data_IF_962715855262
#
_entry.id   IF_962715855262
#
_cell.length_a   1.000
_cell.length_b   1.000
_cell.length_c   1.000
_cell.angle_alpha   90.00
_cell.angle_beta   90.00
_cell.angle_gamma   90.00
#
_symmetry.space_group_name_H-M   'P 1'
#
loop_
_entity.id
_entity.type
_entity.pdbx_description
1 polymer ?
#
# COMPACT_ATOMS: atom_id res chain seq x y z
N UNK A 1 26.24 -3.90 9.94
CA UNK A 1 25.34 -3.67 8.84
C UNK A 1 24.92 -5.33 8.55
N UNK A 2 24.11 -5.67 8.14
CA UNK A 2 22.92 -7.08 8.80
C UNK A 2 24.04 -7.51 7.09
N UNK A 3 24.38 -8.88 7.48
CA UNK A 3 24.73 -9.58 5.95
C UNK A 3 23.50 -10.16 5.13
N UNK A 4 24.11 -9.45 3.67
CA UNK A 4 23.21 -9.94 2.28
C UNK A 4 22.10 -11.07 3.06
N UNK A 5 22.74 -11.99 3.32
CA UNK A 5 22.28 -13.18 3.21
C UNK A 5 21.14 -13.59 4.95
N UNK A 6 21.87 -13.05 5.57
CA UNK A 6 21.06 -12.91 7.01
C UNK A 6 19.87 -12.00 6.58
N UNK A 7 19.92 -10.62 6.01
CA UNK A 7 18.75 -9.71 5.59
C UNK A 7 18.22 -10.63 4.70
N UNK A 8 18.13 -11.25 3.84
CA UNK A 8 17.19 -12.30 2.92
C UNK A 8 16.53 -13.44 3.21
N UNK A 9 17.00 -13.68 4.38
CA UNK A 9 16.85 -14.73 5.71
C UNK A 9 15.41 -14.15 6.03
N UNK A 10 15.69 -12.96 6.90
CA UNK A 10 14.33 -11.82 7.46
C UNK A 10 13.60 -11.46 6.38
N UNK A 11 13.93 -11.34 5.41
CA UNK A 11 12.88 -10.82 4.77
C UNK A 11 11.83 -11.67 4.36
N UNK A 12 12.45 -13.22 3.82
CA UNK A 12 11.55 -14.34 3.37
C UNK A 12 11.09 -15.08 4.49
N UNK A 13 11.54 -14.78 5.98
CA UNK A 13 10.69 -15.51 6.81
C UNK A 13 9.67 -14.38 7.16
N UNK A 14 9.63 -12.97 6.81
CA UNK A 14 8.46 -12.06 7.38
C UNK A 14 7.46 -12.00 6.26
N UNK A 15 8.09 -12.00 5.24
CA UNK A 15 6.73 -12.63 4.15
C UNK A 15 5.91 -13.67 3.99
N UNK A 16 6.68 -14.79 4.59
CA UNK A 16 5.76 -16.56 5.21
C UNK A 16 5.17 -16.09 6.34
N UNK A 17 5.50 -15.12 6.86
CA UNK A 17 4.49 -15.00 8.46
C UNK A 17 3.52 -14.14 7.98
N UNK A 18 3.70 -13.07 6.71
CA UNK A 18 2.39 -12.20 6.58
C UNK A 18 1.52 -13.19 5.82
N UNK A 19 2.04 -14.46 4.73
CA UNK A 19 1.35 -15.03 4.19
C UNK A 19 0.37 -16.24 5.42
N UNK A 20 0.77 -16.44 6.63
CA UNK A 20 0.16 -17.63 7.00
C UNK A 20 -0.85 -16.40 8.43
N UNK A 21 -0.10 -15.61 8.79
CA UNK A 21 -1.02 -14.82 9.51
C UNK A 21 -1.49 -13.37 9.72
N UNK A 22 -1.51 -12.76 8.62
CA UNK A 22 -1.97 -11.62 8.48
C UNK A 22 -1.80 -10.91 9.50
N UNK A 23 -2.84 -9.81 9.36
CA UNK A 23 -2.40 -8.80 10.97
C UNK A 23 -3.55 -9.19 12.05
N UNK A 24 -3.26 -10.01 12.83
CA UNK A 24 -4.54 -10.79 13.62
C UNK A 24 -4.76 -9.34 14.87
N UNK A 25 -5.74 -9.35 15.22
CA UNK A 25 -6.40 -7.81 16.07
C UNK A 25 -6.09 -8.21 17.54
N UNK A 26 -5.10 -9.81 18.01
CA UNK A 26 -4.49 -9.79 19.09
C UNK A 26 -3.22 -9.27 19.25
N UNK A 27 -2.50 -8.81 18.06
CA UNK A 27 -0.90 -8.15 17.91
C UNK A 27 -1.41 -6.81 17.41
N UNK A 28 -0.47 -6.26 18.49
CA UNK A 28 -0.50 -4.50 18.44
C UNK A 28 0.27 -3.83 17.11
N UNK A 29 -0.54 -3.49 15.95
CA UNK A 29 0.08 -3.10 14.83
C UNK A 29 0.94 -2.21 15.05
N UNK A 30 2.15 -1.83 15.28
CA UNK A 30 2.86 -0.49 15.02
C UNK A 30 2.47 0.76 14.41
N UNK A 31 2.08 0.59 12.98
CA UNK A 31 1.50 1.63 12.03
C UNK A 31 0.33 2.48 12.98
N UNK A 32 -0.29 1.92 14.10
CA UNK A 32 -0.96 2.38 14.72
C UNK A 32 -0.69 3.19 15.94
N UNK A 33 0.69 2.89 16.35
CA UNK A 33 1.34 4.04 17.09
C UNK A 33 2.05 4.99 16.34
N UNK A 34 2.12 5.06 15.19
CA UNK A 34 2.55 6.10 14.18
C UNK A 34 1.69 6.70 13.87
N UNK A 35 0.68 6.53 13.57
CA UNK A 35 -0.82 6.78 13.74
C UNK A 35 -1.31 7.64 14.82
N UNK A 36 -1.29 7.45 15.82
CA UNK A 36 -1.88 7.90 17.15
C UNK A 36 -0.38 8.97 17.42
N UNK A 37 0.83 8.94 16.84
CA UNK A 37 1.93 9.92 16.70
C UNK A 37 1.91 11.26 16.09
N UNK A 38 1.43 11.05 14.38
CA UNK A 38 1.31 12.07 13.81
C UNK A 38 -0.12 12.39 14.07
N UNK A 39 -0.79 12.08 14.75
CA UNK A 39 -2.02 13.13 15.59
C UNK A 39 -1.72 13.64 16.18
N UNK A 40 -1.12 12.88 17.21
CA UNK A 40 -0.44 14.12 18.27
C UNK A 40 0.01 15.28 17.63
N UNK A 41 1.24 14.89 17.28
CA UNK A 41 2.09 16.20 16.41
C UNK A 41 1.52 16.74 15.49
N UNK A 42 0.43 16.50 14.99
CA UNK A 42 -0.50 17.60 14.04
C UNK A 42 -0.99 18.75 14.95
N UNK A 43 -2.00 17.81 16.42
CA UNK A 43 -2.29 19.16 17.02
C UNK A 43 -1.53 20.24 17.67
N UNK A 44 -0.09 19.56 18.29
CA UNK A 44 1.15 20.50 18.58
C UNK A 44 1.03 21.50 17.36
N UNK A 45 1.51 20.83 16.48
CA UNK A 45 2.07 22.00 15.23
C UNK A 45 0.95 22.90 15.06
N UNK A 46 -0.14 22.58 14.64
CA UNK A 46 -0.90 23.66 14.83
C UNK A 46 -1.47 24.85 15.96
N UNK A 47 -1.19 24.34 17.29
CA UNK A 47 -0.77 24.66 17.94
C UNK A 47 0.11 26.27 18.11
N UNK A 48 1.50 25.53 17.57
CA UNK A 48 2.35 26.20 17.64
C UNK A 48 2.86 27.04 16.54
N UNK A 49 2.17 26.65 14.77
CA UNK A 49 2.20 27.54 13.51
C UNK A 49 1.09 28.15 13.60
N UNK A 50 0.17 28.17 13.94
CA UNK A 50 -1.07 28.80 13.53
C UNK A 50 -1.80 28.48 12.49
N UNK A 51 -2.70 28.88 11.85
CA UNK A 51 -3.34 28.33 11.03
C UNK A 51 -2.87 29.07 9.41
N UNK A 52 -2.10 29.96 9.30
CA UNK A 52 -1.57 30.40 7.94
C UNK A 52 -0.85 29.30 7.25
N UNK A 53 -1.35 29.89 5.75
CA UNK A 53 -1.11 28.98 4.83
C UNK A 53 0.87 28.50 5.10
N UNK A 54 1.44 29.36 5.16
CA UNK A 54 3.39 29.12 5.21
C UNK A 54 3.32 28.57 6.44
N UNK A 55 2.67 28.56 7.26
CA UNK A 55 3.43 27.66 8.57
C UNK A 55 2.60 26.71 8.58
N UNK A 56 1.43 25.89 8.10
CA UNK A 56 1.59 25.03 8.07
C UNK A 56 2.19 24.00 7.14
N UNK A 57 2.93 24.82 5.49
CA UNK A 57 3.38 24.58 5.13
C UNK A 57 4.95 23.65 6.17
N UNK A 58 5.54 24.85 6.62
CA UNK A 58 6.46 24.87 7.45
C UNK A 58 6.42 23.48 8.48
N UNK A 59 4.96 23.76 9.12
CA UNK A 59 4.43 22.51 9.87
C UNK A 59 4.38 21.16 9.48
N UNK A 60 3.90 21.41 8.12
CA UNK A 60 4.15 19.99 7.61
C UNK A 60 5.51 19.49 7.37
N UNK A 61 6.79 20.09 6.90
CA UNK A 61 7.65 19.60 6.83
C UNK A 61 8.27 18.95 8.25
N UNK A 62 7.87 19.43 9.15
CA UNK A 62 8.34 19.68 10.91
C UNK A 62 7.82 18.38 11.22
N UNK A 63 6.55 17.86 10.66
CA UNK A 63 5.83 16.63 11.07
C UNK A 63 6.33 15.73 10.29
N UNK A 64 6.56 15.79 8.61
CA UNK A 64 7.09 14.67 8.32
C UNK A 64 8.65 14.20 9.15
N UNK A 65 9.50 15.63 9.25
CA UNK A 65 10.83 14.95 9.81
C UNK A 65 11.08 14.49 11.21
N UNK A 66 9.67 14.67 12.38
CA UNK A 66 9.88 13.83 13.60
C UNK A 66 9.58 12.41 12.98
N UNK A 67 8.44 12.28 12.07
CA UNK A 67 7.45 11.07 12.21
C UNK A 67 8.59 10.15 11.67
N UNK A 68 9.55 10.18 10.37
CA UNK A 68 10.16 9.91 9.97
C UNK A 68 11.75 9.29 11.03
N UNK A 69 12.11 10.57 11.76
CA UNK A 69 13.60 10.49 12.29
C UNK A 69 13.27 9.49 13.57
N UNK A 70 11.68 9.77 14.21
CA UNK A 70 11.26 9.21 15.47
C UNK A 70 11.44 7.45 15.43
N UNK A 71 10.57 7.45 13.97
CA UNK A 71 10.69 5.93 13.59
C UNK A 71 11.86 5.05 13.02
N UNK A 72 13.04 6.29 12.62
CA UNK A 72 14.40 5.64 12.43
C UNK A 72 14.89 5.14 13.77
N UNK A 73 14.83 6.41 14.32
CA UNK A 73 15.92 5.82 16.19
C UNK A 73 14.89 4.75 17.23
N UNK A 74 13.79 4.72 16.62
CA UNK A 74 12.98 3.86 17.32
C UNK A 74 13.07 2.46 16.78
N UNK A 75 13.23 2.10 15.45
CA UNK A 75 13.06 0.94 14.93
C UNK A 75 14.48 0.67 14.98
N UNK A 76 15.68 1.61 14.50
CA UNK A 76 17.26 1.13 14.48
C UNK A 76 17.24 0.79 16.05
N UNK A 77 16.89 1.83 16.78
CA UNK A 77 17.30 1.14 18.64
C UNK A 77 16.78 0.06 19.02
N UNK A 78 15.74 -0.40 18.91
CA UNK A 78 15.59 -1.79 19.06
C UNK A 78 16.12 -3.06 18.67
N UNK A 79 16.38 -3.19 17.57
CA UNK A 79 17.32 -3.64 16.43
C UNK A 79 18.94 -3.43 17.22
N UNK A 80 19.09 -2.41 17.64
CA UNK A 80 20.97 -2.11 18.13
C UNK A 80 20.49 -2.67 19.40
N UNK A 81 20.02 -1.99 20.40
CA UNK A 81 19.74 -3.19 21.47
C UNK A 81 19.60 -4.61 21.69
N UNK A 82 18.56 -5.24 20.87
CA UNK A 82 18.47 -6.29 20.71
C UNK A 82 19.79 -7.51 20.48
N UNK A 83 20.78 -6.51 19.67
CA UNK A 83 21.98 -6.89 18.97
C UNK A 83 22.59 -6.52 20.01
N UNK A 84 22.89 -6.10 20.99
CA UNK A 84 24.00 -5.55 22.31
C UNK A 84 23.24 -7.09 23.70
N UNK A 85 22.40 -7.63 23.13
CA UNK A 85 21.92 -9.42 24.07
C UNK A 85 22.35 -9.70 23.37
N UNK A 86 21.58 -10.69 21.86
CA UNK A 86 21.91 -11.57 20.98
C UNK A 86 21.78 -11.35 19.70
N UNK A 87 22.65 -11.81 18.57
CA UNK A 87 22.52 -12.13 17.48
C UNK A 87 21.35 -12.72 17.01
N UNK A 88 20.82 -13.85 17.97
CA UNK A 88 19.67 -14.61 17.48
C UNK A 88 18.51 -13.55 17.97
N UNK A 89 18.40 -12.94 19.16
CA UNK A 89 17.48 -11.59 19.42
C UNK A 89 17.15 -10.91 17.89
N UNK A 90 18.41 -10.39 17.95
CA UNK A 90 17.71 -9.26 16.78
C UNK A 90 17.59 -9.89 14.82
N UNK A 91 17.71 -11.24 15.13
CA UNK A 91 17.23 -11.44 14.02
C UNK A 91 15.99 -11.63 14.39
N UNK A 92 15.33 -12.55 15.25
CA UNK A 92 13.95 -12.96 15.60
C UNK A 92 13.20 -11.48 15.52
N UNK A 93 13.42 -10.19 15.76
CA UNK A 93 12.93 -8.98 15.98
C UNK A 93 12.85 -8.51 14.86
N UNK A 94 13.99 -8.49 13.85
CA UNK A 94 14.10 -8.39 12.26
C UNK A 94 13.16 -8.86 11.67
N UNK A 95 13.03 -10.01 11.80
CA UNK A 95 11.59 -10.80 10.82
C UNK A 95 10.82 -10.97 11.60
N UNK A 96 10.13 -10.07 12.87
CA UNK A 96 8.63 -9.87 13.20
C UNK A 96 8.49 -8.35 12.31
N UNK A 97 9.70 -7.51 12.43
CA UNK A 97 9.46 -6.07 12.00
C UNK A 97 9.24 -6.23 10.58
N UNK A 98 10.09 -7.05 9.74
CA UNK A 98 9.77 -6.92 8.45
C UNK A 98 8.63 -8.09 7.76
N UNK A 99 7.96 -9.10 9.15
CA UNK A 99 6.62 -9.04 9.11
C UNK A 99 5.11 -8.44 8.62
N UNK A 100 5.45 -7.31 9.99
CA UNK A 100 4.41 -6.17 10.02
C UNK A 100 4.63 -5.35 8.52
N UNK A 101 5.67 -5.10 8.04
CA UNK A 101 5.55 -4.49 6.66
C UNK A 101 4.60 -4.85 5.96
N UNK A 102 4.71 -6.10 5.58
CA UNK A 102 4.09 -6.78 4.24
C UNK A 102 2.12 -6.58 4.30
N UNK A 103 1.83 -6.50 3.77
CA UNK A 103 -0.22 -6.57 3.85
C UNK A 103 -0.92 -7.48 2.22
N UNK A 104 -0.07 -7.84 2.40
CA UNK A 104 -0.69 -9.87 1.24
C UNK A 104 -1.96 -10.05 1.94
N UNK A 105 -1.94 -10.78 2.81
CA UNK A 105 -2.88 -11.40 3.83
C UNK A 105 -3.84 -10.71 4.45
N UNK A 106 -3.44 -9.37 4.83
CA UNK A 106 -4.18 -8.34 5.19
C UNK A 106 -5.77 -7.54 4.14
N UNK A 107 -5.12 -7.36 3.23
CA UNK A 107 -5.51 -6.56 2.14
C UNK A 107 -6.37 -7.63 1.76
N UNK A 108 -5.90 -9.12 1.11
CA UNK A 108 -7.33 -10.17 0.50
C UNK A 108 -8.16 -10.58 1.85
N UNK A 109 -7.83 -10.91 3.31
CA UNK A 109 -8.76 -11.34 4.05
C UNK A 109 -9.78 -9.81 4.51
N UNK A 110 -9.23 -8.41 4.31
CA UNK A 110 -10.25 -7.39 4.36
C UNK A 110 -11.46 -6.90 3.04
N UNK A 111 -10.58 -7.45 2.22
CA UNK A 111 -11.04 -7.09 0.53
C UNK A 111 -12.67 -8.33 0.85
N UNK A 112 -11.74 -9.29 1.13
CA UNK A 112 -12.89 -10.19 0.96
C UNK A 112 -13.49 -10.47 1.70
N UNK A 113 -13.78 -9.42 3.15
CA UNK A 113 -15.21 -8.92 3.78
C UNK A 113 -15.82 -8.64 3.10
N UNK A 114 -15.88 -7.75 1.99
CA UNK A 114 -16.95 -6.84 0.89
C UNK A 114 -16.74 -7.87 0.25
N UNK A 115 -16.57 -8.82 -0.52
CA UNK A 115 -16.92 -9.93 -1.69
C UNK A 115 -17.77 -10.98 0.02
N UNK A 116 -18.01 -10.97 0.72
CA UNK A 116 -18.59 -11.83 1.46
C UNK A 116 -20.06 -11.38 1.56
N UNK A 117 -20.09 -9.77 2.03
CA UNK A 117 -21.24 -9.29 1.86
C UNK A 117 -22.33 -8.43 1.09
N UNK A 118 -21.36 -8.36 -0.50
CA UNK A 118 -21.94 -8.36 -2.00
C UNK A 118 -22.46 -9.59 -2.13
N UNK A 119 -22.24 -10.80 -1.92
CA UNK A 119 -22.50 -12.41 -2.34
C UNK A 119 -23.45 -12.50 -1.52
N UNK A 120 -23.66 -11.80 -0.13
CA UNK A 120 -25.44 -12.45 0.67
C UNK A 120 -26.55 -10.97 -0.24
N UNK A 121 -25.79 -10.07 -0.80
CA UNK A 121 -26.92 -8.93 -1.87
C UNK A 121 -27.39 -7.91 -0.36
N UNK A 122 -26.22 -8.20 0.71
CA UNK A 122 -26.04 -7.15 1.90
C UNK A 122 -25.77 -6.06 1.00
N UNK A 123 -25.97 -4.76 0.58
CA UNK A 123 -25.46 -3.57 0.56
C UNK A 123 -24.81 -2.84 1.60
N UNK A 124 -25.62 -2.78 2.35
CA UNK A 124 -25.41 -1.45 3.44
C UNK A 124 -24.04 -2.46 4.24
N UNK A 125 -23.96 -3.78 4.60
CA UNK A 125 -22.94 -4.62 5.06
C UNK A 125 -21.79 -4.79 4.07
N UNK A 126 -21.69 -4.36 2.90
CA UNK A 126 -20.75 -4.15 1.75
C UNK A 126 -20.24 -2.99 1.69
N UNK A 127 -21.07 -1.50 2.00
CA UNK A 127 -20.43 -0.40 2.00
C UNK A 127 -19.97 -0.29 3.42
N UNK A 128 -20.18 -0.81 4.22
CA UNK A 128 -19.01 -0.68 5.79
C UNK A 128 -18.36 -1.43 5.68
N UNK A 129 -17.97 -2.72 4.86
CA UNK A 129 -16.70 -3.50 5.15
C UNK A 129 -15.82 -2.35 4.01
N UNK A 130 -16.03 -1.93 2.96
CA UNK A 130 -15.58 -0.85 1.97
C UNK A 130 -14.89 0.03 2.55
N UNK A 131 -15.63 0.71 3.64
CA UNK A 131 -15.51 1.56 3.77
C UNK A 131 -14.10 1.82 4.96
N UNK A 132 -13.99 0.47 5.64
CA UNK A 132 -12.71 0.36 6.14
C UNK A 132 -11.50 0.16 5.39
N UNK A 133 -11.20 0.04 3.89
CA UNK A 133 -10.31 -0.05 3.32
C UNK A 133 -10.29 1.32 2.44
N UNK A 134 -11.25 1.67 2.30
CA UNK A 134 -11.36 2.88 1.05
C UNK A 134 -10.72 4.15 1.83
N UNK A 135 -10.14 5.32 1.51
CA UNK A 135 -10.20 7.08 1.91
C UNK A 135 -11.82 7.85 1.30
N UNK A 136 -12.39 7.11 0.42
CA UNK A 136 -13.98 7.77 -0.40
C UNK A 136 -14.85 7.46 0.43
N UNK A 137 -15.81 8.53 0.39
CA UNK A 137 -17.07 8.31 0.85
C UNK A 137 -18.24 7.13 0.79
N UNK A 138 -18.37 5.92 1.17
CA UNK A 138 -19.05 4.71 0.86
C UNK A 138 -20.78 5.01 0.57
N UNK A 139 -20.94 5.59 1.34
CA UNK A 139 -22.74 5.76 1.11
C UNK A 139 -23.74 5.37 0.32
N UNK A 140 -23.08 6.10 -0.98
CA UNK A 140 -23.65 6.25 -2.31
C UNK A 140 -23.34 5.08 -2.96
N UNK A 141 -22.60 4.37 -2.48
CA UNK A 141 -21.88 3.35 -3.74
C UNK A 141 -22.85 2.34 -3.66
N UNK A 142 -23.23 1.82 -5.19
CA UNK A 142 -23.88 0.92 -5.50
C UNK A 142 -23.00 -0.38 -5.72
N UNK A 143 -23.41 -1.70 -5.98
CA UNK A 143 -22.84 -2.88 -5.74
C UNK A 143 -21.79 -2.86 -6.38
N UNK A 144 -21.94 -2.16 -7.72
CA UNK A 144 -20.81 -2.22 -8.66
C UNK A 144 -19.60 -1.28 -8.08
N UNK A 145 -20.00 0.00 -7.71
CA UNK A 145 -19.50 1.04 -7.18
C UNK A 145 -18.41 0.56 -5.96
N UNK A 146 -19.03 -0.96 -5.05
CA UNK A 146 -18.32 -1.14 -3.78
C UNK A 146 -17.83 -2.21 -4.25
N UNK A 147 -17.73 -2.81 -5.02
CA UNK A 147 -16.89 -3.65 -6.19
C UNK A 147 -15.89 -2.90 -6.83
N UNK A 148 -15.76 -1.87 -7.61
CA UNK A 148 -14.70 -1.24 -7.96
C UNK A 148 -13.68 -0.34 -7.14
N UNK A 149 -14.30 0.02 -5.81
CA UNK A 149 -13.88 0.51 -4.69
C UNK A 149 -12.59 -0.50 -4.19
N UNK A 150 -12.96 -1.92 -4.00
CA UNK A 150 -12.45 -2.52 -3.30
C UNK A 150 -11.19 -3.57 -4.53
N UNK A 151 -11.73 -3.83 -5.94
CA UNK A 151 -10.72 -4.21 -7.15
C UNK A 151 -9.42 -2.97 -6.77
N UNK A 152 -9.90 -1.68 -6.77
CA UNK A 152 -8.95 -0.09 -6.67
C UNK A 152 -8.20 -0.36 -5.82
N UNK A 153 -8.68 -0.52 -4.46
CA UNK A 153 -7.32 -1.07 -3.24
C UNK A 153 -6.63 -1.95 -3.07
N UNK A 154 -7.15 -3.05 -3.59
CA UNK A 154 -6.02 -4.17 -3.71
C UNK A 154 -4.98 -4.24 -5.07
N UNK A 155 -5.79 -3.49 -5.72
CA UNK A 155 -4.63 -3.05 -6.88
C UNK A 155 -3.54 -2.27 -6.44
N UNK A 156 -4.09 -0.84 -5.60
CA UNK A 156 -2.71 -0.05 -5.51
C UNK A 156 -2.20 0.02 -4.51
N UNK A 157 -2.82 -0.68 -3.25
CA UNK A 157 -1.91 -1.49 -2.00
C UNK A 157 -1.10 -2.72 -2.31
N UNK A 158 -1.27 -3.29 -3.87
CA UNK A 158 -0.25 -4.36 -4.52
C UNK A 158 1.07 -3.45 -4.48
N UNK A 159 0.87 -2.15 -4.75
CA UNK A 159 2.45 -1.56 -5.01
C UNK A 159 2.35 -1.01 -3.14
N UNK A 160 1.89 -0.35 -2.46
CA UNK A 160 2.16 0.51 -1.44
C UNK A 160 1.84 -0.58 0.03
N UNK A 161 1.55 -1.49 -0.15
CA UNK A 161 1.53 -2.81 1.05
C UNK A 161 2.61 -3.61 0.62
N UNK A 162 3.03 -4.26 -0.49
CA UNK A 162 3.91 -5.16 -0.95
C UNK A 162 5.18 -4.61 -1.80
N UNK A 163 5.15 -3.87 -2.67
CA UNK A 163 6.15 -3.81 -3.25
C UNK A 163 7.58 -2.78 -3.07
N UNK A 164 6.47 -1.97 -2.55
CA UNK A 164 7.35 -0.42 -2.06
C UNK A 164 8.04 -0.84 -0.59
N UNK A 165 7.25 -1.73 0.27
CA UNK A 165 7.74 -1.76 2.04
C UNK A 165 9.11 -3.27 1.37
N UNK A 166 8.83 -4.23 0.63
CA UNK A 166 9.62 -4.76 -0.01
C UNK A 166 11.14 -4.42 -0.39
N UNK A 167 11.11 -3.36 -1.49
CA UNK A 167 11.78 -2.54 -2.50
C UNK A 167 12.76 -2.14 -0.98
N UNK A 168 12.27 -1.04 0.03
CA UNK A 168 12.76 -0.55 1.07
C UNK A 168 13.50 -1.55 1.79
N UNK A 169 12.94 -3.21 2.30
CA UNK A 169 13.38 -3.61 3.00
C UNK A 169 14.94 -3.98 2.07
N UNK A 170 14.45 -4.22 0.91
CA UNK A 170 16.53 -5.04 0.47
C UNK A 170 17.44 -4.14 -0.04
N UNK A 171 17.13 -2.63 0.40
CA UNK A 171 18.01 -1.44 0.28
C UNK A 171 18.46 -1.31 1.60
N UNK A 172 17.76 -1.12 2.85
CA UNK A 172 18.35 -0.70 4.05
C UNK A 172 17.48 -1.29 5.26
N UNK A 173 17.24 -2.90 4.93
CA UNK A 173 16.26 -3.71 5.77
C UNK A 173 15.13 -3.22 6.37
N UNK A 174 14.71 -3.80 7.64
CA UNK A 174 13.72 -3.20 8.51
C UNK A 174 13.48 -1.85 9.13
N UNK A 175 14.78 -1.10 9.14
CA UNK A 175 14.49 0.17 9.16
C UNK A 175 14.05 1.18 8.14
N UNK A 176 14.27 1.20 7.15
CA UNK A 176 14.09 1.99 5.95
C UNK A 176 12.78 1.28 5.39
N UNK A 177 12.34 -0.35 5.39
CA UNK A 177 10.72 -0.27 5.08
C UNK A 177 9.82 0.18 6.14
N UNK A 178 10.62 0.64 7.25
CA UNK A 178 9.81 1.37 8.40
C UNK A 178 9.27 2.69 8.04
N UNK A 179 10.66 3.52 7.74
CA UNK A 179 10.62 4.51 7.82
C UNK A 179 9.43 5.07 5.97
N UNK A 180 9.46 4.23 5.01
CA UNK A 180 8.52 3.97 3.97
C UNK A 180 7.41 3.73 4.99
N UNK A 181 6.92 2.89 5.52
CA UNK A 181 5.42 2.63 5.94
C UNK A 181 4.97 3.97 7.06
N UNK A 182 6.30 4.71 7.23
CA UNK A 182 5.32 6.13 8.63
C UNK A 182 5.53 7.33 7.14
N UNK A 183 6.46 7.36 6.22
CA UNK A 183 5.65 8.38 5.31
C UNK A 183 4.19 7.81 4.41
N UNK A 184 4.24 6.84 4.14
CA UNK A 184 2.43 5.87 3.82
C UNK A 184 1.79 6.24 4.30
N UNK A 185 1.89 6.25 5.86
CA UNK A 185 0.83 6.18 6.87
C UNK A 185 0.66 7.84 6.85
N UNK A 186 1.46 8.95 7.09
CA UNK A 186 1.35 10.47 6.80
C UNK A 186 0.23 10.85 5.95
N UNK A 187 0.60 10.24 4.28
CA UNK A 187 -0.01 10.34 3.31
C UNK A 187 -1.59 9.92 3.50
N UNK A 188 -1.77 8.78 4.10
CA UNK A 188 -2.95 8.05 4.70
C UNK A 188 -4.21 9.01 5.30
N UNK A 189 -3.21 9.43 6.40
CA UNK A 189 -3.77 10.71 7.39
C UNK A 189 -4.34 12.09 7.35
N UNK A 190 -3.04 12.26 6.58
CA UNK A 190 -2.78 13.92 6.44
C UNK A 190 -2.57 14.86 4.64
N UNK A 191 -2.94 13.45 3.86
CA UNK A 191 -1.76 14.00 2.51
C UNK A 191 -3.64 14.12 1.89
N UNK A 192 -4.11 14.34 1.97
CA UNK A 192 -5.65 14.67 1.39
C UNK A 192 -5.54 16.31 1.18
N UNK A 193 -6.36 16.62 -0.24
CA UNK A 193 -6.33 17.86 -0.48
C UNK A 193 -7.95 18.51 -0.39
N UNK A 194 -7.82 18.71 0.82
CA UNK A 194 -9.32 19.04 1.85
C UNK A 194 -8.87 20.50 2.56
N UNK A 195 -9.19 20.91 2.99
CA UNK A 195 -9.35 22.84 3.83
C UNK A 195 -8.25 22.38 4.74
N UNK A 196 -8.20 21.41 5.48
CA UNK A 196 -8.05 20.90 6.56
C UNK A 196 -6.11 20.75 6.48
N UNK A 197 -6.12 20.14 5.31
CA UNK A 197 -4.79 19.44 5.32
C UNK A 197 -3.69 19.33 3.91
N UNK A 198 -4.57 20.67 3.37
CA UNK A 198 -4.10 21.03 1.96
C UNK A 198 -2.28 21.38 1.76
N UNK A 199 -2.17 22.80 3.07
CA UNK A 199 -0.88 22.89 3.47
C UNK A 199 -0.19 21.71 4.37
N UNK A 200 -0.53 21.54 5.04
CA UNK A 200 -0.08 20.48 6.52
C UNK A 200 0.36 19.53 5.69
N UNK A 201 -0.58 18.67 5.12
CA UNK A 201 -0.02 17.49 4.30
C UNK A 201 0.52 17.12 3.27
N UNK A 202 0.85 18.41 2.71
CA UNK A 202 1.66 18.44 1.24
C UNK A 202 2.95 17.92 1.56
N UNK A 203 3.89 17.79 2.38
CA UNK A 203 5.38 18.16 2.01
C UNK A 203 4.77 16.24 2.48
N UNK A 204 4.35 15.24 3.36
CA UNK A 204 3.98 14.14 3.21
C UNK A 204 3.43 13.42 2.14
N UNK A 205 2.56 13.81 1.26
CA UNK A 205 1.60 13.22 0.20
C UNK A 205 3.16 13.81 -0.99
N UNK A 206 3.91 14.51 -0.77
CA UNK A 206 4.81 14.63 -1.75
C UNK A 206 6.07 14.01 -1.77
N UNK A 207 6.46 13.53 -0.34
CA UNK A 207 7.53 12.49 -0.04
C UNK A 207 7.14 11.02 -0.66
N UNK A 208 5.69 10.53 -0.40
CA UNK A 208 5.44 9.25 -0.47
C UNK A 208 5.01 9.16 -1.96
N UNK A 209 4.69 10.31 -2.65
CA UNK A 209 4.70 10.45 -4.45
C UNK A 209 6.33 9.84 -4.65
N UNK A 210 7.19 10.59 -4.25
CA UNK A 210 8.98 10.58 -4.55
C UNK A 210 8.85 9.11 -4.03
N UNK A 211 8.65 8.53 -3.16
CA UNK A 211 9.28 7.09 -2.44
C UNK A 211 8.66 6.02 -3.06
N UNK A 212 7.40 6.26 -3.58
CA UNK A 212 6.23 5.28 -4.23
C UNK A 212 6.89 5.50 -5.93
N UNK A 213 7.54 6.59 -6.90
CA UNK A 213 7.81 6.69 -7.89
C UNK A 213 8.56 4.84 -8.20
N UNK A 214 9.56 4.80 -7.84
CA UNK A 214 10.64 3.63 -8.28
C UNK A 214 9.46 2.08 -8.46
N UNK A 215 9.01 1.81 -7.10
CA UNK A 215 8.15 0.72 -6.65
C UNK A 215 6.78 0.59 -7.22
N UNK A 216 6.34 1.71 -7.83
CA UNK A 216 4.96 1.43 -8.25
C UNK A 216 5.10 1.03 -9.68
N UNK A 217 5.83 1.29 -10.55
CA UNK A 217 6.13 0.93 -11.57
C UNK A 217 7.19 -0.37 -11.98
N UNK A 218 7.82 -0.31 -10.96
CA UNK A 218 8.85 -1.98 -11.12
C UNK A 218 6.63 -3.40 -10.52
N UNK A 219 6.74 -2.63 -9.75
CA UNK A 219 4.81 -3.40 -9.38
C UNK A 219 4.33 -3.53 -10.61
N UNK A 220 3.67 -2.71 -11.31
CA UNK A 220 2.95 -2.60 -12.73
C UNK A 220 3.93 -3.51 -13.66
N UNK A 221 5.05 -3.27 -13.73
CA UNK A 221 5.93 -4.50 -14.92
C UNK A 221 5.83 -5.66 -13.98
N UNK A 222 6.02 -6.06 -12.78
CA UNK A 222 5.22 -7.29 -11.97
C UNK A 222 4.07 -8.00 -12.47
N UNK A 223 3.44 -7.12 -12.09
CA UNK A 223 1.84 -7.30 -12.14
C UNK A 223 1.51 -7.56 -13.75
N UNK A 224 2.20 -7.13 -14.73
CA UNK A 224 1.92 -6.85 -16.13
C UNK A 224 2.52 -8.56 -16.64
N UNK A 225 3.55 -8.98 -15.67
CA UNK A 225 3.83 -10.42 -16.07
C UNK A 225 3.25 -11.59 -15.50
N UNK A 226 2.59 -11.31 -14.58
CA UNK A 226 1.89 -11.88 -13.57
C UNK A 226 0.41 -12.21 -14.11
N UNK A 227 0.04 -11.57 -14.95
CA UNK A 227 -1.16 -11.24 -15.98
C UNK A 227 -0.49 -12.27 -17.14
N UNK A 228 0.26 -12.09 -17.69
CA UNK A 228 0.89 -13.59 -18.85
C UNK A 228 0.82 -14.84 -18.07
N UNK A 229 1.26 -14.95 -16.79
CA UNK A 229 0.96 -16.11 -16.27
C UNK A 229 -0.50 -17.09 -16.74
N UNK A 230 0.05 -18.34 -17.20
CA UNK A 230 -1.63 -19.17 -17.32
C UNK A 230 -2.19 -18.98 -16.13
N UNK A 231 -3.70 -19.05 -16.52
CA UNK A 231 -5.09 -19.00 -15.29
C UNK A 231 -5.88 -20.28 -15.59
N UNK A 232 -6.16 -20.85 -15.20
CA UNK A 232 -7.73 -21.35 -15.17
C UNK A 232 -8.38 -20.52 -15.81
N UNK A 233 -9.31 -20.37 -16.91
CA UNK A 233 -10.70 -19.52 -17.70
C UNK A 233 -9.85 -18.68 -18.09
N UNK A 234 -8.64 -18.23 -18.39
CA UNK A 234 -8.04 -17.54 -18.80
C UNK A 234 -8.43 -15.98 -18.23
N UNK A 235 -8.12 -16.04 -16.89
CA UNK A 235 -9.28 -15.02 -16.45
C UNK A 235 -8.18 -13.01 -16.45
N UNK A 236 -6.90 -13.16 -16.58
CA UNK A 236 -6.03 -12.04 -17.27
C UNK A 236 -5.57 -12.50 -18.72
N UNK A 237 -5.58 -10.94 -18.70
CA UNK A 237 -5.16 -10.52 -20.35
C UNK A 237 -3.97 -10.14 -20.10
N UNK A 238 -2.73 -10.52 -20.04
CA UNK A 238 -1.17 -9.26 -20.25
C UNK A 238 -1.51 -8.43 -20.75
N UNK A 239 -2.08 -9.26 -22.36
CA UNK A 239 -1.29 -8.31 -23.81
C UNK A 239 -2.55 -6.83 -23.40
N UNK A 240 -3.65 -7.05 -22.97
CA UNK A 240 -4.64 -5.63 -22.56
C UNK A 240 -3.82 -4.93 -20.99
N UNK A 241 -3.41 -5.88 -20.21
CA UNK A 241 -3.04 -5.06 -19.29
C UNK A 241 -1.97 -4.17 -19.49
N UNK A 242 -0.96 -4.31 -20.33
CA UNK A 242 -0.34 -4.00 -20.94
C UNK A 242 -0.31 -2.34 -21.71
N UNK A 243 -1.10 -2.75 -22.76
CA UNK A 243 -2.18 -1.67 -23.34
C UNK A 243 -2.69 -0.75 -22.26
N UNK A 244 -3.28 -1.00 -21.69
CA UNK A 244 -3.87 0.05 -20.35
C UNK A 244 -2.89 1.23 -19.84
N UNK A 245 -2.02 -0.31 -19.20
CA UNK A 245 -0.79 0.21 -18.37
C UNK A 245 -0.27 1.76 -19.77
N UNK A 246 0.25 1.24 -20.53
CA UNK A 246 0.39 2.31 -21.26
C UNK A 246 -0.18 3.36 -21.63
N UNK A 247 -1.35 4.00 -21.81
CA UNK A 247 -2.28 4.53 -22.07
C UNK A 247 -3.04 5.27 -20.80
N UNK A 248 -3.27 4.77 -19.46
CA UNK A 248 -3.66 5.24 -18.53
C UNK A 248 -3.28 5.22 -17.36
N UNK A 249 -1.74 4.87 -17.17
CA UNK A 249 -0.95 5.16 -15.64
C UNK A 249 -0.99 6.60 -15.39
N UNK A 250 -1.51 7.30 -15.61
CA UNK A 250 -1.59 8.18 -15.38
C UNK A 250 -2.68 9.28 -15.38
N UNK A 251 -3.64 8.35 -15.02
CA UNK A 251 -5.20 8.77 -14.81
C UNK A 251 -5.69 9.02 -13.34
N UNK A 252 -4.30 9.20 -12.95
CA UNK A 252 -4.76 9.55 -11.50
C UNK A 252 -4.24 10.36 -10.60
N UNK A 253 -4.78 11.21 -9.87
CA UNK A 253 -4.36 12.32 -9.06
C UNK A 253 -2.57 11.98 -8.16
N UNK A 254 -2.47 11.24 -8.05
CA UNK A 254 -1.09 10.53 -7.49
C UNK A 254 -0.76 9.86 -8.84
N UNK A 255 0.99 10.44 -8.55
CA UNK A 255 1.43 9.05 -10.26
C UNK A 255 1.72 7.99 -10.38
N UNK A 256 1.65 7.71 -9.17
CA UNK A 256 1.53 6.24 -8.33
C UNK A 256 0.37 5.09 -8.51
N UNK A 257 -0.25 5.65 -8.01
CA UNK A 257 -1.99 4.94 -8.04
C UNK A 257 -2.36 3.83 -9.19
N UNK A 258 -2.21 4.76 -10.28
CA UNK A 258 -2.89 4.38 -11.50
C UNK A 258 -1.89 3.54 -12.23
N UNK A 259 -0.62 3.33 -11.91
CA UNK A 259 0.72 2.44 -12.01
C UNK A 259 0.16 0.86 -12.03
N UNK A 260 -0.35 0.31 -10.39
CA UNK A 260 -1.24 -0.72 -10.50
C UNK A 260 -2.68 -0.58 -11.08
N UNK A 261 -3.78 -0.03 -10.83
CA UNK A 261 -5.03 0.05 -11.13
C UNK A 261 -5.00 0.06 -12.61
N UNK A 262 -4.44 0.41 -13.52
CA UNK A 262 -4.50 0.18 -14.65
C UNK A 262 -4.24 -0.86 -15.57
N UNK A 263 -2.67 -1.42 -14.78
CA UNK A 263 -2.62 -3.07 -14.92
C UNK A 263 -3.87 -3.97 -14.37
N UNK A 264 -4.37 -3.88 -13.49
CA UNK A 264 -5.54 -4.73 -13.18
C UNK A 264 -6.47 -4.22 -13.66
N UNK A 265 -6.76 -2.90 -14.20
CA UNK A 265 -8.10 -2.88 -15.27
C UNK A 265 -8.11 -3.64 -16.24
N UNK A 266 -6.86 -3.13 -17.08
CA UNK A 266 -6.47 -4.00 -18.40
C UNK A 266 -6.56 -5.60 -17.91
N UNK A 267 -5.62 -6.28 -16.99
CA UNK A 267 -5.88 -7.25 -16.69
C UNK A 267 -7.14 -8.61 -16.70
N UNK A 268 -8.14 -7.57 -15.58
CA UNK A 268 -9.36 -8.12 -15.49
C UNK A 268 -10.29 -7.84 -17.05
N UNK A 269 -10.50 -6.71 -18.04
CA UNK A 269 -10.79 -5.96 -18.77
C UNK A 269 -12.20 -5.89 -18.35
N UNK A 270 -12.10 -4.84 -17.25
CA UNK A 270 -12.94 -3.86 -16.65
C UNK A 270 -12.56 -2.30 -16.90
N UNK A 271 -13.12 -1.36 -16.57
CA UNK A 271 -13.67 -0.31 -16.54
C UNK A 271 -13.67 0.13 -14.94
N UNK A 272 -12.07 0.64 -14.34
CA UNK A 272 -11.96 1.15 -12.78
C UNK A 272 -12.23 3.28 -12.78
N UNK A 273 -12.04 3.26 -11.68
CA UNK A 273 -11.85 4.86 -11.22
C UNK A 273 -13.64 5.48 -11.88
N UNK A 274 -13.20 6.98 -12.28
CA UNK A 274 -14.26 7.90 -12.24
C UNK A 274 -14.91 8.45 -11.47
N UNK A 275 -15.81 9.13 -11.27
CA UNK A 275 -16.05 10.29 -10.18
C UNK A 275 -16.75 9.61 -8.85
N UNK A 276 -16.19 10.08 -7.44
CA UNK A 276 -15.63 9.45 -6.51
C UNK A 276 -16.40 10.72 -5.85
N UNK A 277 -17.03 10.46 -4.00
CA UNK A 277 -17.47 11.33 -3.60
C UNK A 277 -16.15 11.64 -2.34
N UNK A 278 -16.08 12.63 -1.32
CA UNK A 278 -14.76 12.81 -1.10
C UNK A 278 -15.15 13.88 0.51
N UNK A 279 -15.63 13.68 1.39
CA UNK A 279 -16.13 14.35 2.49
C UNK A 279 -16.84 15.06 2.12
N UNK A 280 -18.18 14.67 1.38
CA UNK A 280 -19.41 15.11 0.80
C UNK A 280 -19.23 15.75 -0.44
N UNK A 281 -18.37 15.86 -1.20
CA UNK A 281 -17.77 16.76 -2.16
C UNK A 281 -17.50 15.31 -3.50
N UNK A 282 -17.98 16.08 -4.86
CA UNK A 282 -17.93 14.95 -6.00
C UNK A 282 -16.59 15.60 -6.70
N UNK A 283 -15.68 14.92 -6.82
CA UNK A 283 -14.47 15.11 -7.26
C UNK A 283 -14.51 13.69 -8.98
N UNK A 284 -14.42 14.92 -9.46
CA UNK A 284 -14.25 14.30 -10.79
C UNK A 284 -13.05 13.79 -11.10
N UNK A 285 -12.78 12.46 -11.89
CA UNK A 285 -11.71 11.54 -12.03
C UNK A 285 -11.75 10.81 -13.70
N UNK A 286 -10.50 10.65 -14.32
CA UNK A 286 -10.43 10.00 -15.52
C UNK A 286 -10.93 8.40 -14.85
N UNK A 287 -11.55 7.85 -16.03
CA UNK A 287 -11.71 6.16 -16.04
C UNK A 287 -10.27 5.71 -16.16
N UNK A 288 -10.08 4.44 -15.60
CA UNK A 288 -9.11 3.68 -15.93
C UNK A 288 -9.21 2.42 -16.76
N UNK A 289 -8.73 1.71 -17.33
CA UNK A 289 -8.92 0.67 -18.38
C UNK A 289 -10.08 0.84 -19.28
N UNK A 290 -10.97 0.17 -20.24
CA UNK A 290 -12.01 -0.44 -21.21
C UNK A 290 -13.16 -1.42 -20.47
N UNK A 291 -14.23 -0.63 -20.65
CA UNK A 291 -15.65 -1.37 -20.28
C UNK A 291 -16.29 -2.64 -21.39
N UNK A 292 -15.09 -3.29 -21.10
CA UNK A 292 -15.01 -4.85 -22.36
C UNK A 292 -15.95 -5.59 -21.43
N UNK A 293 -16.72 -5.52 -20.55
CA UNK A 293 -17.58 -6.37 -19.74
C UNK A 293 -17.40 -5.59 -18.31
N UNK A 294 -19.01 -6.43 -17.98
CA UNK A 294 -19.44 -5.58 -16.75
C UNK A 294 -18.40 -6.26 -15.38
N UNK A 295 -18.11 -5.14 -14.50
CA UNK A 295 -17.27 -5.51 -13.06
C UNK A 295 -18.60 -6.50 -12.33
N UNK A 296 -17.84 -7.40 -12.08
CA UNK A 296 -18.53 -8.59 -10.97
C UNK A 296 -18.30 -8.70 -9.76
N UNK A 297 -18.95 -8.86 -8.74
CA UNK A 297 -18.34 -9.48 -7.50
C UNK A 297 -16.95 -9.98 -7.68
N UNK A 298 -16.63 -11.04 -8.51
CA UNK A 298 -15.51 -12.06 -8.71
C UNK A 298 -14.84 -11.59 -8.89
N UNK A 299 -14.54 -9.66 -9.28
CA UNK A 299 -13.32 -9.68 -9.28
C UNK A 299 -12.70 -9.18 -8.11
N UNK A 300 -13.03 -9.00 -7.10
CA UNK A 300 -12.15 -9.07 -5.80
C UNK A 300 -11.29 -10.10 -5.30
N UNK A 301 -11.90 -11.25 -6.04
CA UNK A 301 -11.09 -12.38 -5.95
C UNK A 301 -10.33 -12.81 -6.85
N UNK A 302 -10.51 -12.17 -8.15
CA UNK A 302 -9.57 -12.15 -9.48
C UNK A 302 -8.62 -11.25 -8.64
N UNK A 303 -8.85 -9.81 -8.05
CA UNK A 303 -7.66 -8.90 -8.08
C UNK A 303 -6.75 -9.54 -7.06
N UNK A 304 -7.21 -10.37 -6.52
CA UNK A 304 -6.48 -10.67 -4.58
C UNK A 304 -5.68 -12.01 -5.75
N UNK A 305 -6.05 -13.00 -6.60
CA UNK A 305 -5.35 -13.70 -7.04
C UNK A 305 -4.09 -12.87 -7.55
N UNK A 306 -3.94 -11.62 -8.52
CA UNK A 306 -3.29 -10.74 -9.50
C UNK A 306 -2.19 -10.27 -8.15
N UNK A 307 -2.77 -9.73 -7.27
CA UNK A 307 -1.91 -9.96 -5.58
C UNK A 307 -1.01 -10.77 -5.53
N UNK A 308 -1.47 -12.08 -5.28
CA UNK A 308 -0.64 -13.01 -4.91
C UNK A 308 0.42 -13.28 -5.36
N UNK A 309 0.18 -13.65 -7.03
CA UNK A 309 1.58 -13.70 -8.24
C UNK A 309 2.48 -12.79 -8.20
N UNK A 310 1.59 -11.27 -8.02
CA UNK A 310 2.43 -10.36 -8.32
C UNK A 310 3.66 -10.75 -7.15
N UNK A 311 3.18 -10.40 -5.80
CA UNK A 311 3.63 -10.72 -4.69
C UNK A 311 4.87 -11.95 -4.44
N UNK A 312 4.50 -12.61 -5.00
CA UNK A 312 5.45 -14.09 -5.14
C UNK A 312 6.87 -13.46 -6.38
N UNK A 313 6.55 -13.20 -7.34
CA UNK A 313 7.69 -12.70 -8.38
C UNK A 313 7.82 -11.63 -7.23
N UNK A 314 7.36 -11.15 -7.15
CA UNK A 314 8.63 -9.90 -6.49
C UNK A 314 9.47 -10.57 -5.14
N UNK A 315 9.29 -11.25 -4.62
CA UNK A 315 9.72 -12.09 -3.09
C UNK A 315 11.26 -12.86 -4.46
N UNK A 316 10.59 -13.72 -4.76
CA UNK A 316 11.60 -13.82 -5.90
C UNK A 316 12.85 -13.67 -6.68
N UNK A 317 12.20 -11.74 -7.33
CA UNK A 317 12.81 -10.92 -7.49
C UNK A 317 13.83 -10.67 -6.63
N UNK A 318 13.67 -9.97 -5.76
CA UNK A 318 14.32 -9.89 -4.39
C UNK A 318 15.55 -10.64 -3.97
N UNK A 319 14.95 -11.60 -3.74
CA UNK A 319 16.12 -13.27 -3.22
C UNK A 319 16.89 -13.56 -4.58
N UNK A 320 16.60 -13.35 -6.01
CA UNK A 320 17.82 -13.23 -6.98
C UNK A 320 18.70 -11.93 -6.86
N UNK A 321 18.17 -10.81 -6.41
CA UNK A 321 18.93 -9.40 -6.10
C UNK A 321 20.14 -9.89 -4.91
N UNK A 322 19.70 -9.86 -3.60
CA UNK A 322 20.60 -10.19 -2.63
C UNK A 322 21.51 -10.90 -2.87
N UNK A 323 20.84 -12.61 -3.74
CA UNK A 323 21.72 -13.36 -3.63
C UNK A 323 23.26 -12.84 -4.72
N UNK A 324 22.83 -12.04 -5.44
CA UNK A 324 23.78 -11.54 -6.92
C UNK A 324 24.68 -10.19 -6.19
N UNK A 325 23.79 -9.34 -4.80
CA UNK A 325 24.71 -8.58 -3.98
C UNK A 325 25.37 -9.37 -2.86
N UNK A 326 25.41 -10.43 -2.78
CA UNK A 326 25.76 -10.87 -1.62
C UNK A 326 27.60 -11.62 -2.40
N UNK A 327 27.30 -11.80 -3.49
CA UNK A 327 28.36 -12.50 -4.04
C UNK A 327 29.35 -11.88 -5.37
N UNK A 328 28.61 -10.32 -5.07
CA UNK A 328 29.73 -9.11 -5.64
C UNK A 328 30.60 -8.97 -4.38
#
# INVERSE_FOLDING_TARGET
MIDRMELLAVIVLGFLLDQVLGDPHWLYHPVRLIGAYISFLEKGIRKIFGDGEWALLAGGVVLVLFVTGTTAVVSGGILYACGRISPGLKFLVSVILCYQLFAVRSLKDESMKVYRELKKDDLPAARYAVSMIVGRDTERLDMTGVTKAAVETVAENTSDGVAAPLFYMTLGGPVLGWIYKAVNTMDSMVGYKNDKYLYLGRAAAKLDDLLNFIPARLCAWVMIFASYLPSKDHEFDGSHAKEIFLRDRFNHASPNSAQTESVCAGSLRIRLAGDAWYFGKLVKKKYIGDDLRPVEIEDIPRANKLLYRTSWILMGLCAAVETVLNLL
#
